data_IF_732092938712
#
_entry.id   IF_732092938712
#
_cell.length_a   1.000
_cell.length_b   1.000
_cell.length_c   1.000
_cell.angle_alpha   90.00
_cell.angle_beta   90.00
_cell.angle_gamma   90.00
#
_symmetry.space_group_name_H-M   'P 1'
#
loop_
_entity.id
_entity.type
_entity.pdbx_description
1 polymer ?
#
# COMPACT_ATOMS: atom_id res chain seq x y z
N UNK A 1 64.44 -66.89 -52.03
CA UNK A 1 63.54 -66.33 -52.55
C UNK A 1 62.18 -65.92 -52.15
N UNK A 2 62.38 -64.62 -51.25
CA UNK A 2 61.98 -63.26 -52.57
C UNK A 2 60.56 -63.37 -51.82
N UNK A 3 60.28 -61.57 -51.12
CA UNK A 3 59.88 -61.12 -50.96
C UNK A 3 58.47 -60.71 -51.19
N UNK A 4 57.19 -60.21 -50.69
CA UNK A 4 56.69 -59.16 -51.13
C UNK A 4 56.07 -58.28 -49.97
N UNK A 5 56.01 -57.00 -50.23
CA UNK A 5 55.62 -55.66 -49.11
C UNK A 5 54.13 -55.49 -49.79
N UNK A 6 53.27 -54.72 -49.15
CA UNK A 6 52.26 -53.72 -49.45
C UNK A 6 51.26 -53.53 -49.41
N UNK A 7 49.99 -53.34 -48.71
CA UNK A 7 49.86 -51.78 -48.79
C UNK A 7 48.68 -51.46 -47.62
N UNK A 8 48.75 -50.47 -46.95
CA UNK A 8 47.96 -49.31 -45.81
C UNK A 8 46.40 -49.28 -47.08
N UNK A 9 45.28 -49.54 -46.08
CA UNK A 9 43.96 -48.88 -46.31
C UNK A 9 43.77 -48.17 -44.60
N UNK A 10 43.82 -46.65 -44.93
CA UNK A 10 43.88 -46.10 -43.65
C UNK A 10 41.45 -45.44 -44.16
N UNK A 11 40.69 -46.15 -43.51
CA UNK A 11 39.61 -45.49 -43.41
C UNK A 11 39.26 -43.95 -42.85
N UNK A 12 39.28 -42.78 -43.81
CA UNK A 12 39.18 -41.86 -42.55
C UNK A 12 37.42 -41.40 -42.22
N UNK A 13 37.45 -41.71 -40.90
CA UNK A 13 35.96 -41.10 -39.73
C UNK A 13 36.07 -39.54 -39.71
N UNK A 14 34.74 -38.80 -40.66
CA UNK A 14 34.60 -37.59 -40.74
C UNK A 14 33.50 -37.66 -39.35
N UNK A 15 34.35 -37.33 -38.06
CA UNK A 15 33.20 -36.96 -36.88
C UNK A 15 32.93 -35.29 -37.14
N UNK A 16 31.65 -35.25 -37.42
CA UNK A 16 31.05 -34.43 -37.34
C UNK A 16 30.62 -33.95 -36.13
N UNK A 17 31.28 -32.71 -35.95
CA UNK A 17 31.39 -31.77 -34.42
C UNK A 17 29.81 -31.24 -34.47
N UNK A 18 29.10 -31.99 -33.49
CA UNK A 18 27.81 -30.99 -32.90
C UNK A 18 28.48 -29.87 -31.91
N UNK A 19 28.44 -28.67 -32.28
CA UNK A 19 28.15 -27.63 -31.51
C UNK A 19 27.38 -27.51 -30.86
N UNK A 20 27.25 -27.72 -29.42
CA UNK A 20 26.45 -27.82 -28.37
C UNK A 20 26.34 -26.16 -28.05
N UNK A 21 25.60 -25.66 -28.75
CA UNK A 21 25.42 -23.98 -28.04
C UNK A 21 24.63 -24.32 -26.81
N UNK A 22 25.23 -24.03 -25.62
CA UNK A 22 24.41 -24.23 -24.54
C UNK A 22 24.19 -22.82 -24.33
N UNK A 23 22.88 -22.94 -24.93
CA UNK A 23 21.61 -21.32 -24.44
C UNK A 23 22.73 -21.36 -23.03
N UNK A 24 23.13 -19.90 -22.88
CA UNK A 24 23.07 -19.49 -21.29
C UNK A 24 21.78 -18.84 -21.46
N UNK A 25 21.21 -19.61 -19.81
CA UNK A 25 19.56 -18.71 -19.77
C UNK A 25 19.64 -17.04 -19.62
N UNK A 26 19.27 -16.66 -20.10
CA UNK A 26 19.15 -15.15 -20.00
C UNK A 26 18.12 -14.86 -18.94
N UNK A 27 19.09 -14.98 -17.47
CA UNK A 27 17.95 -15.19 -16.37
C UNK A 27 17.76 -13.60 -16.19
N UNK A 28 16.37 -13.89 -16.44
CA UNK A 28 15.48 -12.85 -16.07
C UNK A 28 15.63 -12.98 -14.69
N UNK A 29 16.13 -11.83 -14.07
CA UNK A 29 16.51 -11.79 -12.50
C UNK A 29 14.86 -11.98 -11.54
N UNK A 30 14.41 -13.59 -11.45
CA UNK A 30 12.81 -13.80 -10.46
C UNK A 30 13.14 -13.26 -9.45
N UNK A 31 12.68 -12.40 -8.94
CA UNK A 31 12.31 -11.90 -7.96
C UNK A 31 12.12 -13.13 -6.94
N UNK A 32 12.92 -12.99 -5.89
CA UNK A 32 12.92 -14.26 -4.81
C UNK A 32 12.05 -13.72 -3.78
N UNK A 33 10.56 -14.80 -3.41
CA UNK A 33 9.36 -14.37 -2.63
C UNK A 33 9.77 -15.33 -1.56
N UNK A 34 8.73 -14.76 -0.26
CA UNK A 34 9.02 -15.96 1.08
C UNK A 34 7.49 -15.07 1.59
N UNK A 35 6.63 -16.12 1.89
CA UNK A 35 5.34 -15.80 2.86
C UNK A 35 5.23 -16.40 4.02
N UNK A 36 4.89 -15.38 5.08
CA UNK A 36 4.77 -15.87 6.38
C UNK A 36 3.31 -15.68 6.79
N UNK A 37 2.77 -16.58 7.25
CA UNK A 37 0.97 -16.15 8.04
C UNK A 37 1.09 -16.26 9.40
N UNK A 38 0.99 -15.44 10.59
CA UNK A 38 0.72 -15.65 11.99
C UNK A 38 -0.58 -14.77 12.11
N UNK A 39 -0.73 -15.28 13.12
CA UNK A 39 -1.97 -15.41 13.99
C UNK A 39 -1.63 -15.17 15.75
N UNK A 40 -2.71 -13.71 15.46
CA UNK A 40 -2.19 -13.31 17.20
C UNK A 40 -3.61 -12.98 18.12
N UNK A 41 -3.74 -13.22 19.66
CA UNK A 41 -4.87 -12.69 19.91
C UNK A 41 -4.59 -11.38 20.61
N UNK A 42 -5.44 -10.35 19.34
CA UNK A 42 -5.84 -8.76 20.04
C UNK A 42 -7.39 -8.82 19.99
N UNK A 43 -7.84 -8.38 21.87
CA UNK A 43 -9.15 -7.78 21.77
C UNK A 43 -9.70 -7.11 20.80
N UNK A 44 -11.23 -6.79 20.85
CA UNK A 44 -11.77 -5.85 19.41
C UNK A 44 -11.36 -4.12 20.21
N UNK A 45 -10.81 -3.97 20.91
CA UNK A 45 -10.44 -2.68 21.30
C UNK A 45 -8.84 -2.45 21.52
N UNK A 46 -8.23 -3.43 21.20
CA UNK A 46 -6.47 -3.39 20.68
C UNK A 46 -5.89 -2.47 19.94
N UNK A 47 -5.11 -1.82 19.91
CA UNK A 47 -4.27 -1.06 19.38
C UNK A 47 -3.37 -1.58 18.49
N UNK A 48 -2.91 -1.11 17.29
CA UNK A 48 -1.97 -1.96 16.35
C UNK A 48 -1.15 -0.11 15.71
N UNK A 49 0.20 -0.60 15.33
CA UNK A 49 1.26 0.20 15.21
C UNK A 49 1.93 -0.66 13.86
N UNK A 50 1.90 0.22 12.65
CA UNK A 50 2.94 -0.56 11.50
C UNK A 50 3.55 0.14 10.91
N UNK A 51 4.89 0.25 10.97
CA UNK A 51 5.95 0.92 10.24
C UNK A 51 6.71 -0.14 8.98
N UNK A 52 6.57 0.09 7.72
CA UNK A 52 6.78 -0.02 6.73
C UNK A 52 7.67 0.92 6.03
N UNK A 53 8.91 0.55 5.11
CA UNK A 53 9.42 1.57 4.34
C UNK A 53 8.83 1.58 2.93
N UNK A 54 9.24 0.48 2.26
CA UNK A 54 9.11 0.12 0.82
C UNK A 54 8.14 -1.30 0.15
N UNK A 55 6.83 -0.90 0.19
CA UNK A 55 5.89 -2.23 -0.20
C UNK A 55 4.48 -1.34 -0.02
N UNK A 56 3.64 -2.52 0.87
CA UNK A 56 2.28 -2.44 0.71
C UNK A 56 1.62 -2.60 2.10
N UNK A 57 0.98 -1.97 2.68
CA UNK A 57 -0.25 -2.35 3.67
C UNK A 57 -1.55 -2.36 3.58
N UNK A 58 -2.25 -3.59 3.23
CA UNK A 58 -3.70 -4.09 3.06
C UNK A 58 -4.08 -4.18 4.46
N UNK A 59 -4.69 -3.32 5.09
CA UNK A 59 -5.59 -3.29 6.68
C UNK A 59 -7.05 -3.27 6.25
N UNK A 60 -7.67 -4.60 6.76
CA UNK A 60 -9.46 -5.01 6.76
C UNK A 60 -9.59 -5.25 8.37
N UNK A 61 -10.74 -4.36 8.37
CA UNK A 61 -11.28 -4.68 9.43
C UNK A 61 -12.89 -5.73 9.68
N UNK A 62 -12.28 -6.68 10.30
CA UNK A 62 -13.73 -8.18 10.46
C UNK A 62 -14.19 -7.64 11.80
N UNK A 63 -15.53 -8.77 11.84
CA UNK A 63 -16.22 -8.56 13.00
C UNK A 63 -15.04 -10.06 14.39
N UNK A 64 -14.18 -10.42 13.71
CA UNK A 64 -13.21 -11.29 14.32
C UNK A 64 -12.25 -10.58 15.84
N UNK A 65 -11.80 -11.11 16.39
CA UNK A 65 -11.23 -10.72 17.80
C UNK A 65 -9.69 -11.54 17.73
N UNK A 66 -8.83 -11.74 16.27
CA UNK A 66 -7.80 -11.95 16.11
C UNK A 66 -6.54 -10.89 15.13
N UNK A 67 -5.81 -10.62 15.26
CA UNK A 67 -4.78 -10.15 14.51
C UNK A 67 -4.55 -11.24 13.32
N UNK A 68 -4.52 -10.83 12.21
CA UNK A 68 -3.76 -11.60 11.19
C UNK A 68 -2.78 -11.38 10.35
N UNK A 69 -1.84 -11.39 10.51
CA UNK A 69 -0.54 -10.81 9.69
C UNK A 69 -0.22 -11.64 8.77
N UNK A 70 -0.62 -11.94 7.41
CA UNK A 70 0.36 -11.83 6.16
C UNK A 70 1.44 -11.37 5.74
N UNK A 71 2.73 -11.83 5.63
CA UNK A 71 3.73 -11.28 5.25
C UNK A 71 4.15 -11.94 4.25
N UNK A 72 4.53 -10.81 2.93
CA UNK A 72 5.23 -11.38 1.88
C UNK A 72 6.87 -10.57 1.73
N UNK A 73 7.65 -10.98 1.52
CA UNK A 73 8.71 -10.31 1.55
C UNK A 73 9.64 -10.61 0.26
N UNK A 74 10.31 -9.63 -0.38
CA UNK A 74 10.24 -9.73 -1.93
C UNK A 74 12.01 -9.11 -2.03
N UNK A 75 12.84 -10.07 -2.74
CA UNK A 75 14.40 -9.67 -2.87
C UNK A 75 14.91 -10.03 -3.91
N UNK A 76 15.75 -9.17 -4.62
CA UNK A 76 16.68 -10.05 -5.70
C UNK A 76 17.67 -10.90 -5.37
N UNK A 77 17.93 -11.31 -4.01
CA UNK A 77 19.12 -11.79 -3.67
C UNK A 77 18.59 -12.71 -2.48
N UNK A 78 19.01 -13.94 -2.12
CA UNK A 78 18.88 -14.48 -0.56
C UNK A 78 19.23 -13.93 0.52
N UNK A 79 20.24 -13.37 0.37
CA UNK A 79 21.09 -11.98 1.20
C UNK A 79 20.00 -11.37 2.00
N UNK A 80 19.97 -10.51 0.70
CA UNK A 80 18.72 -9.70 0.84
C UNK A 80 17.50 -9.59 1.46
N UNK A 81 17.01 -10.99 1.10
CA UNK A 81 16.11 -11.37 1.79
C UNK A 81 15.63 -11.69 3.38
N UNK A 82 16.80 -12.39 3.75
CA UNK A 82 17.34 -12.39 5.10
C UNK A 82 18.21 -11.63 5.72
N UNK A 83 17.84 -10.31 5.23
CA UNK A 83 18.31 -8.78 5.57
C UNK A 83 16.80 -8.36 5.98
N UNK A 84 15.90 -8.31 5.76
CA UNK A 84 14.82 -7.85 5.30
C UNK A 84 13.73 -8.74 6.52
N UNK A 85 14.05 -8.13 7.72
CA UNK A 85 13.70 -8.33 9.32
C UNK A 85 12.06 -7.65 9.46
N UNK A 86 11.27 -8.57 9.70
CA UNK A 86 9.78 -8.34 10.15
C UNK A 86 9.70 -8.60 11.87
N UNK A 87 9.43 -8.09 12.18
CA UNK A 87 9.50 -7.88 14.22
C UNK A 87 8.12 -7.66 13.78
N UNK A 88 7.17 -8.49 14.84
CA UNK A 88 5.90 -8.41 15.13
C UNK A 88 5.98 -8.95 16.74
N UNK A 89 5.64 -7.68 17.56
CA UNK A 89 5.60 -8.12 18.85
C UNK A 89 3.72 -7.75 19.66
N UNK A 90 3.27 -8.32 20.63
CA UNK A 90 2.31 -7.92 21.16
C UNK A 90 2.74 -8.20 22.47
N UNK A 91 2.12 -7.28 23.24
CA UNK A 91 2.47 -6.70 24.54
C UNK A 91 0.69 -6.22 24.70
N UNK A 92 -0.07 -7.23 25.43
CA UNK A 92 -1.55 -7.47 25.80
C UNK A 92 -2.01 -6.91 25.09
N UNK A 93 -2.91 -5.99 24.71
CA UNK A 93 -3.59 -5.25 23.46
C UNK A 93 -3.10 -4.54 22.77
N UNK A 94 -1.60 -4.38 23.00
CA UNK A 94 -0.88 -3.49 21.51
C UNK A 94 0.19 -4.50 21.13
N UNK A 95 -0.36 -4.13 19.60
CA UNK A 95 0.04 -5.03 18.56
C UNK A 95 1.01 -4.18 17.36
N UNK A 96 2.80 -4.50 17.54
CA UNK A 96 3.46 -3.85 16.76
C UNK A 96 3.92 -3.99 15.57
N UNK A 97 3.96 -3.73 14.51
CA UNK A 97 4.35 -4.34 13.61
C UNK A 97 5.83 -3.41 12.73
N UNK A 98 6.75 -3.97 13.21
CA UNK A 98 8.05 -3.09 11.96
C UNK A 98 8.56 -3.81 11.05
N UNK A 99 8.91 -3.32 10.05
CA UNK A 99 10.31 -3.85 9.41
C UNK A 99 11.64 -3.18 9.41
N UNK A 100 12.29 -3.80 9.23
CA UNK A 100 13.87 -3.44 9.08
C UNK A 100 14.44 -3.85 8.03
N UNK A 101 14.53 -2.35 7.44
CA UNK A 101 15.22 -2.81 6.12
C UNK A 101 16.92 -2.16 6.10
N UNK A 102 17.53 -3.31 5.29
CA UNK A 102 19.18 -3.16 5.27
C UNK A 102 19.75 -1.70 4.88
N UNK A 103 20.73 -1.06 5.55
CA UNK A 103 21.20 -0.20 5.03
C UNK A 103 21.46 0.17 3.56
N UNK A 104 21.29 1.39 2.86
CA UNK A 104 21.81 0.96 1.91
C UNK A 104 23.12 1.27 1.37
N UNK A 105 23.76 0.28 0.19
CA UNK A 105 25.09 0.33 -0.12
C UNK A 105 25.93 1.84 0.07
N UNK A 106 26.69 2.09 0.97
CA UNK A 106 27.71 3.09 0.54
C UNK A 106 28.69 3.66 -0.80
N UNK A 107 28.00 4.17 -1.64
CA UNK A 107 27.78 3.91 -2.99
C UNK A 107 27.18 4.34 -4.13
N UNK A 108 27.67 4.53 -5.36
CA UNK A 108 26.67 4.78 -6.76
C UNK A 108 26.13 2.99 -7.12
N UNK A 109 26.01 1.96 -6.35
CA UNK A 109 25.70 0.98 -6.99
C UNK A 109 23.97 1.26 -7.06
N UNK A 110 23.87 1.15 -8.68
CA UNK A 110 22.34 0.69 -9.14
C UNK A 110 21.83 -0.21 -9.21
N UNK A 111 22.75 -1.63 -8.48
CA UNK A 111 22.58 -2.99 -8.74
C UNK A 111 21.41 -3.57 -7.27
N UNK A 112 21.03 -2.72 -6.61
CA UNK A 112 20.59 -2.42 -5.14
C UNK A 112 19.17 -2.23 -5.40
N UNK A 113 18.30 -2.90 -5.98
CA UNK A 113 16.96 -2.51 -5.75
C UNK A 113 16.60 -3.52 -4.51
N UNK A 114 16.55 -2.55 -3.57
CA UNK A 114 16.21 -2.72 -1.70
C UNK A 114 14.85 -3.34 -1.99
N UNK A 115 14.68 -4.15 -1.66
CA UNK A 115 13.25 -5.38 -1.64
C UNK A 115 12.20 -5.26 -1.03
N UNK A 116 10.95 -5.76 -0.97
CA UNK A 116 9.73 -4.86 -0.76
C UNK A 116 9.01 -5.73 0.17
N UNK A 117 8.30 -5.23 0.84
CA UNK A 117 7.39 -5.71 1.93
C UNK A 117 6.14 -5.64 2.18
N UNK A 118 5.15 -6.84 1.37
CA UNK A 118 4.02 -6.49 1.24
C UNK A 118 3.19 -6.72 2.44
N UNK A 119 1.79 -6.41 2.97
CA UNK A 119 1.31 -6.75 4.12
C UNK A 119 -0.12 -7.02 4.37
N UNK A 120 -0.78 -8.42 4.42
CA UNK A 120 -1.85 -8.30 3.94
C UNK A 120 -2.73 -8.80 6.04
N UNK A 121 -3.40 -7.63 6.80
CA UNK A 121 -3.10 -7.63 8.04
C UNK A 121 -4.85 -7.42 8.09
N UNK A 122 -5.47 -8.68 8.09
CA UNK A 122 -6.94 -8.54 9.67
C UNK A 122 -7.22 -8.21 10.91
N UNK A 123 -7.77 -7.42 11.15
CA UNK A 123 -8.03 -6.92 12.50
C UNK A 123 -9.34 -6.82 13.09
N UNK A 124 -9.74 -7.18 14.36
CA UNK A 124 -10.97 -6.34 14.70
C UNK A 124 -11.34 -5.18 14.03
N UNK A 125 -12.42 -5.01 13.75
CA UNK A 125 -12.77 -3.68 13.27
C UNK A 125 -12.96 -2.32 13.82
N UNK A 126 -13.30 -2.79 15.31
CA UNK A 126 -13.76 -1.86 16.52
C UNK A 126 -11.79 -1.62 17.10
N UNK A 127 -10.82 -1.75 16.67
CA UNK A 127 -9.34 -1.86 16.92
C UNK A 127 -8.92 -0.24 16.75
N UNK A 128 -8.03 0.24 17.53
CA UNK A 128 -7.30 1.71 17.02
C UNK A 128 -5.96 1.22 16.17
N UNK A 129 -6.05 1.90 15.58
CA UNK A 129 -5.09 2.19 14.53
C UNK A 129 -3.97 3.22 14.93
N UNK A 130 -3.10 3.44 15.89
CA UNK A 130 -2.46 3.97 16.18
C UNK A 130 -1.60 4.73 15.22
N UNK A 131 -1.12 4.17 14.34
CA UNK A 131 -0.16 4.51 13.23
C UNK A 131 0.25 3.56 12.23
N UNK A 132 -0.31 3.71 11.03
CA UNK A 132 0.14 3.02 9.92
C UNK A 132 1.38 3.97 9.11
N UNK A 133 2.05 3.58 9.06
CA UNK A 133 3.46 4.51 8.51
C UNK A 133 3.86 3.67 7.01
N UNK A 134 4.10 4.12 5.98
CA UNK A 134 4.60 4.01 4.86
C UNK A 134 5.55 5.01 4.03
N UNK A 135 7.14 4.51 4.06
CA UNK A 135 8.07 5.65 3.17
C UNK A 135 7.39 6.18 1.98
N UNK A 136 7.55 4.45 1.07
CA UNK A 136 6.96 4.53 -0.45
C UNK A 136 5.74 3.21 -0.67
N UNK A 137 4.97 3.38 -0.99
CA UNK A 137 4.22 2.75 -1.56
C UNK A 137 2.81 2.77 -1.61
N UNK A 138 1.78 1.99 -0.94
CA UNK A 138 0.40 2.09 -0.84
C UNK A 138 0.06 1.50 0.45
N UNK A 139 -0.78 2.30 1.27
CA UNK A 139 -1.88 1.59 2.22
C UNK A 139 -3.09 1.82 2.05
N UNK A 140 -3.80 0.54 1.96
CA UNK A 140 -5.28 0.65 1.87
C UNK A 140 -5.72 -0.13 2.91
N UNK A 141 -7.10 1.13 3.39
CA UNK A 141 -7.62 0.33 4.78
C UNK A 141 -9.20 -0.22 4.35
N UNK A 142 -9.81 -0.52 5.10
CA UNK A 142 -11.42 -0.82 4.67
C UNK A 142 -11.82 -1.59 5.84
N UNK A 143 -13.20 -0.89 6.20
CA UNK A 143 -13.96 -1.74 6.90
C UNK A 143 -14.04 -1.17 8.49
N UNK A 144 -13.01 -0.10 8.74
CA UNK A 144 -13.02 0.43 10.05
C UNK A 144 -13.90 0.74 10.51
N UNK A 145 -14.46 0.30 12.24
CA UNK A 145 -15.38 1.20 12.90
C UNK A 145 -14.80 1.68 14.75
N UNK A 146 -13.70 1.34 14.89
CA UNK A 146 -13.12 1.67 16.01
C UNK A 146 -12.83 2.96 16.19
N UNK A 147 -11.97 3.34 17.57
CA UNK A 147 -11.68 5.37 17.88
C UNK A 147 -11.23 5.93 16.91
N UNK A 148 -9.92 5.31 16.34
CA UNK A 148 -9.57 6.09 15.54
C UNK A 148 -8.31 4.91 14.47
N UNK A 149 -7.84 5.90 13.58
CA UNK A 149 -6.92 5.27 12.41
C UNK A 149 -5.85 6.98 12.22
N UNK A 150 -4.81 6.41 12.24
CA UNK A 150 -3.58 7.79 11.61
C UNK A 150 -2.78 6.57 10.52
N UNK A 151 -2.90 7.27 9.29
CA UNK A 151 -2.09 6.52 8.53
C UNK A 151 -1.40 7.78 7.63
N UNK A 152 0.12 7.24 7.21
CA UNK A 152 1.28 8.20 6.91
C UNK A 152 1.95 7.57 5.88
N UNK A 153 2.36 8.12 4.33
CA UNK A 153 2.69 7.90 3.12
C UNK A 153 3.45 8.78 2.82
N UNK A 154 4.59 8.60 2.70
CA UNK A 154 5.72 9.40 2.06
C UNK A 154 5.29 9.80 0.79
N UNK A 155 6.05 8.68 -0.08
CA UNK A 155 5.51 8.52 -1.47
C UNK A 155 4.91 7.77 -2.21
N UNK A 156 3.49 7.69 -2.60
CA UNK A 156 2.50 6.88 -3.00
C UNK A 156 0.84 7.01 -2.65
N UNK A 157 0.30 6.02 -2.36
CA UNK A 157 -1.36 6.16 -2.42
C UNK A 157 -1.73 5.57 -0.93
N UNK A 158 -3.07 6.07 -0.64
CA UNK A 158 -3.86 5.95 0.48
C UNK A 158 -5.43 5.65 -0.39
N UNK A 159 -5.47 4.36 -0.06
CA UNK A 159 -6.89 4.29 0.02
C UNK A 159 -7.76 3.59 1.04
N UNK A 160 -8.86 4.46 0.77
CA UNK A 160 -9.84 4.33 2.19
C UNK A 160 -10.63 4.10 1.90
N UNK A 161 -11.48 2.47 2.39
CA UNK A 161 -13.15 2.25 1.94
C UNK A 161 -13.92 1.87 3.13
N UNK A 162 -14.92 2.60 3.61
CA UNK A 162 -16.43 2.17 4.76
C UNK A 162 -15.66 2.11 5.85
N UNK A 163 -14.88 3.29 6.04
CA UNK A 163 -13.87 3.86 7.14
C UNK A 163 -14.74 4.91 7.89
N UNK A 164 -15.75 4.68 9.04
CA UNK A 164 -16.82 4.91 10.19
C UNK A 164 -15.91 4.92 11.20
N UNK A 165 -15.19 6.28 11.52
CA UNK A 165 -14.40 6.08 12.40
C UNK A 165 -13.44 7.51 12.41
N UNK A 166 -12.62 7.82 13.56
CA UNK A 166 -11.68 9.35 13.34
C UNK A 166 -10.08 8.94 12.46
N UNK A 167 -10.52 9.34 11.25
CA UNK A 167 -9.50 9.28 10.56
C UNK A 167 -8.72 10.90 10.25
N UNK A 168 -7.17 10.37 9.96
CA UNK A 168 -6.39 10.79 9.92
C UNK A 168 -5.07 10.07 8.55
N UNK A 169 -5.20 11.40 7.65
CA UNK A 169 -4.86 10.20 6.45
C UNK A 169 -3.62 11.46 5.96
N UNK A 170 -1.96 11.37 5.99
CA UNK A 170 -1.16 12.23 5.53
C UNK A 170 -0.12 11.57 4.32
N UNK A 171 -0.29 12.62 3.33
CA UNK A 171 0.35 12.04 2.07
C UNK A 171 1.33 13.23 1.81
N UNK A 172 2.87 12.96 1.32
CA UNK A 172 3.57 13.75 0.87
C UNK A 172 3.16 13.85 -0.51
N UNK A 173 3.58 13.06 -1.25
CA UNK A 173 3.45 13.10 -2.80
C UNK A 173 2.64 11.73 -3.52
N UNK A 174 1.95 11.90 -4.21
CA UNK A 174 0.70 10.96 -4.82
C UNK A 174 -0.64 11.19 -5.09
N UNK A 175 -1.34 9.94 -4.58
CA UNK A 175 -2.90 10.00 -4.60
C UNK A 175 -3.57 9.18 -3.10
N UNK A 176 -4.40 10.21 -2.84
CA UNK A 176 -5.59 9.68 -1.92
C UNK A 176 -6.79 9.16 -2.37
N UNK A 177 -7.52 8.24 -2.48
CA UNK A 177 -8.83 8.16 -2.50
C UNK A 177 -9.49 7.76 -1.08
N UNK A 178 -10.62 8.05 -0.93
CA UNK A 178 -11.56 7.71 0.11
C UNK A 178 -12.81 7.49 -0.42
N UNK A 179 -13.32 6.39 -0.54
CA UNK A 179 -14.99 5.68 -0.55
C UNK A 179 -15.82 5.06 0.57
N UNK A 180 -17.10 6.12 0.57
CA UNK A 180 -18.24 5.67 1.19
C UNK A 180 -19.15 4.80 0.54
N UNK A 181 -19.51 3.31 0.21
CA UNK A 181 -20.42 2.74 -0.10
C UNK A 181 -21.50 2.99 0.53
N UNK A 182 -22.06 3.47 1.53
CA UNK A 182 -23.02 3.78 2.50
C UNK A 182 -22.84 4.64 3.32
N UNK A 183 -23.87 5.45 3.79
CA UNK A 183 -23.73 5.92 5.18
C UNK A 183 -24.00 5.66 6.54
N UNK A 184 -23.00 5.78 7.08
CA UNK A 184 -23.97 5.55 8.68
C UNK A 184 -24.02 6.54 9.86
N UNK A 185 -24.87 6.34 10.91
CA UNK A 185 -25.38 7.40 11.37
C UNK A 185 -24.74 7.91 12.98
N UNK A 186 -23.62 7.18 12.20
CA UNK A 186 -22.71 7.11 13.87
C UNK A 186 -22.11 8.60 13.58
N UNK A 187 -21.45 9.17 14.73
CA UNK A 187 -20.59 10.18 14.40
C UNK A 187 -18.79 9.70 14.22
N UNK A 188 -18.36 10.25 12.94
CA UNK A 188 -17.19 10.19 12.65
C UNK A 188 -16.31 11.10 11.89
N UNK A 189 -15.26 11.12 11.81
CA UNK A 189 -14.44 12.45 10.80
C UNK A 189 -13.25 11.72 10.47
N UNK A 190 -12.86 12.73 9.05
CA UNK A 190 -11.88 12.65 8.07
C UNK A 190 -11.48 13.45 7.83
N UNK A 191 -9.75 13.69 8.44
CA UNK A 191 -9.05 14.34 7.91
C UNK A 191 -7.39 13.68 6.76
N UNK A 192 -7.74 14.21 5.77
CA UNK A 192 -6.96 13.86 4.31
C UNK A 192 -6.50 15.20 4.18
N UNK A 193 -4.93 14.99 3.97
CA UNK A 193 -3.93 16.12 4.01
C UNK A 193 -3.34 15.80 2.64
N UNK A 194 -2.80 16.38 1.78
CA UNK A 194 -1.76 15.75 0.79
C UNK A 194 -0.90 17.04 0.46
N UNK A 195 0.33 16.99 0.34
CA UNK A 195 1.25 18.19 0.12
C UNK A 195 2.04 18.32 -1.43
N UNK A 196 1.59 17.07 -2.30
CA UNK A 196 1.55 17.13 -3.74
C UNK A 196 0.83 16.00 -4.19
N UNK A 197 -0.28 16.51 -4.80
CA UNK A 197 -1.33 15.33 -5.74
C UNK A 197 -2.72 15.70 -5.75
N UNK A 198 -3.66 14.38 -6.10
CA UNK A 198 -4.83 14.63 -5.48
C UNK A 198 -5.61 13.72 -4.81
N UNK A 199 -6.82 14.53 -3.97
CA UNK A 199 -7.79 13.86 -2.95
C UNK A 199 -8.76 13.94 -3.93
N UNK A 200 -9.22 12.60 -3.73
CA UNK A 200 -10.85 12.23 -4.27
C UNK A 200 -11.29 11.84 -3.27
N UNK A 201 -12.61 12.41 -2.93
CA UNK A 201 -13.82 11.58 -2.35
C UNK A 201 -14.74 10.54 -3.05
N UNK A 202 -15.66 10.05 -2.46
CA UNK A 202 -16.80 9.69 -3.12
C UNK A 202 -17.50 9.15 -1.91
N UNK A 203 -18.72 9.97 -2.16
CA UNK A 203 -19.68 9.94 -0.64
C UNK A 203 -21.05 9.80 -1.67
N UNK A 204 -22.07 9.09 -0.53
CA UNK A 204 -23.51 8.58 -1.27
C UNK A 204 -23.85 9.73 -1.48
N UNK A 205 -25.56 9.52 -1.97
CA UNK A 205 -26.13 10.96 -1.96
C UNK A 205 -26.74 11.82 -0.61
N UNK A 206 -27.10 10.38 -0.08
CA UNK A 206 -27.51 10.46 1.24
C UNK A 206 -27.07 10.68 2.41
N UNK A 207 -25.43 11.35 2.32
CA UNK A 207 -25.04 11.13 3.40
C UNK A 207 -25.35 12.62 4.19
N UNK A 208 -24.80 12.51 5.51
CA UNK A 208 -25.28 13.47 6.40
C UNK A 208 -23.87 14.01 6.94
N UNK A 209 -23.44 15.30 6.45
CA UNK A 209 -21.73 15.54 6.61
C UNK A 209 -21.44 16.77 6.35
N UNK A 210 -20.81 17.49 7.51
CA UNK A 210 -20.21 18.39 6.68
C UNK A 210 -18.64 18.72 5.98
N UNK A 211 -18.86 19.16 4.79
CA UNK A 211 -17.77 19.44 4.07
C UNK A 211 -16.82 20.26 4.19
N UNK A 212 -15.27 20.47 4.49
CA UNK A 212 -14.12 21.62 4.31
C UNK A 212 -13.29 21.17 3.29
N UNK A 213 -13.16 21.30 2.11
CA UNK A 213 -12.53 21.42 1.02
C UNK A 213 -11.34 22.40 0.59
N UNK A 214 -10.11 22.46 0.61
CA UNK A 214 -9.32 23.36 0.61
C UNK A 214 -7.73 23.53 -0.39
N UNK A 215 -7.99 23.71 -1.38
CA UNK A 215 -5.98 23.48 -2.02
C UNK A 215 -5.66 25.24 -2.23
N UNK A 216 -4.27 25.04 -1.97
CA UNK A 216 -3.51 25.85 -2.32
C UNK A 216 -2.87 26.08 -3.74
N UNK A 217 -2.55 25.04 -4.49
CA UNK A 217 -2.56 25.15 -5.91
C UNK A 217 -2.78 24.00 -7.09
N UNK A 218 -4.17 24.73 -7.13
CA UNK A 218 -4.60 23.46 -7.94
C UNK A 218 -6.07 23.90 -8.19
N UNK A 219 -7.03 22.86 -8.65
CA UNK A 219 -8.38 23.14 -8.38
C UNK A 219 -9.45 22.07 -7.68
N UNK A 220 -10.46 22.68 -7.03
CA UNK A 220 -10.95 22.32 -6.27
C UNK A 220 -12.66 22.06 -7.40
N UNK A 221 -13.13 20.54 -7.51
CA UNK A 221 -14.37 20.12 -8.19
C UNK A 221 -14.75 19.28 -7.02
N UNK A 222 -16.45 19.21 -7.33
CA UNK A 222 -17.89 18.74 -5.96
C UNK A 222 -18.88 18.72 -7.12
N UNK A 223 -19.43 17.32 -7.22
CA UNK A 223 -20.75 17.23 -7.74
C UNK A 223 -21.83 17.53 -6.48
N UNK A 224 -21.15 18.28 -5.38
CA UNK A 224 -22.47 18.95 -4.22
C UNK A 224 -22.59 20.41 -4.87
N UNK A 225 -22.00 21.05 -5.52
CA UNK A 225 -22.29 22.17 -5.80
C UNK A 225 -22.97 22.47 -6.45
N UNK A 226 -23.63 23.75 -6.42
CA UNK A 226 -25.15 24.33 -7.17
C UNK A 226 -24.68 24.10 -8.91
N UNK A 227 -25.52 23.90 -9.69
CA UNK A 227 -25.15 23.82 -10.63
C UNK A 227 -25.04 25.84 -11.61
N UNK A 228 -23.51 25.63 -12.06
CA UNK A 228 -22.98 26.92 -12.35
C UNK A 228 -22.19 27.50 -11.59
N UNK A 229 -21.87 26.85 -10.09
CA UNK A 229 -21.33 27.39 -9.74
C UNK A 229 -19.81 27.36 -9.93
N UNK A 230 -18.73 28.33 -9.86
CA UNK A 230 -17.27 27.96 -10.38
C UNK A 230 -16.67 27.70 -8.67
N UNK A 231 -16.25 26.61 -8.62
CA UNK A 231 -15.69 26.70 -7.65
C UNK A 231 -14.27 27.30 -7.53
N UNK A 232 -13.89 28.23 -6.39
CA UNK A 232 -12.53 28.54 -6.38
C UNK A 232 -11.45 27.74 -5.53
N UNK A 233 -10.75 28.27 -4.50
CA UNK A 233 -9.51 27.42 -3.54
C UNK A 233 -10.09 26.40 -2.51
N UNK A 234 -11.42 27.14 -2.19
CA UNK A 234 -11.90 26.70 -1.13
C UNK A 234 -13.75 26.25 -1.05
N UNK A 235 -14.57 25.14 -0.62
CA UNK A 235 -15.47 24.50 -0.81
C UNK A 235 -15.89 23.98 0.66
N UNK A 236 -16.95 24.99 1.08
CA UNK A 236 -17.58 24.35 2.51
C UNK A 236 -19.07 24.41 1.68
N UNK A 237 -19.36 22.73 2.64
CA UNK A 237 -20.89 22.81 2.47
C UNK A 237 -21.38 21.62 3.50
N UNK A 238 -22.83 21.62 3.90
CA UNK A 238 -23.21 20.79 5.09
C UNK A 238 -24.24 20.03 3.89
N UNK A 239 -24.50 18.73 4.20
CA UNK A 239 -24.97 17.70 3.58
C UNK A 239 -25.89 17.11 4.58
N UNK A 240 -27.28 16.58 4.15
CA UNK A 240 -28.17 16.07 5.06
C UNK A 240 -29.00 17.30 6.00
N UNK A 241 -30.43 16.94 6.44
CA UNK A 241 -31.42 17.78 6.54
C UNK A 241 -31.37 18.25 8.33
N UNK A 242 -30.70 17.61 9.23
CA UNK A 242 -30.38 17.58 10.31
C UNK A 242 -28.87 17.41 11.29
N UNK A 243 -27.92 18.41 11.68
CA UNK A 243 -26.65 18.18 12.64
C UNK A 243 -25.92 17.16 11.84
N UNK A 244 -24.91 17.38 11.09
CA UNK A 244 -23.81 16.91 10.29
C UNK A 244 -23.32 15.59 11.06
N UNK A 245 -23.52 14.62 11.11
CA UNK A 245 -23.11 13.27 11.89
C UNK A 245 -21.70 12.94 11.63
N UNK A 246 -20.95 13.47 10.51
CA UNK A 246 -19.41 13.60 9.94
C UNK A 246 -18.74 14.96 9.63
N UNK A 247 -17.71 14.55 9.76
CA UNK A 247 -16.87 16.31 9.26
C UNK A 247 -15.59 15.68 8.47
N UNK A 248 -15.57 15.86 7.18
CA UNK A 248 -15.00 15.70 6.03
C UNK A 248 -14.15 17.15 6.16
N UNK A 249 -12.72 16.99 6.37
CA UNK A 249 -11.79 18.07 5.97
C UNK A 249 -10.89 17.56 4.64
N UNK A 250 -10.34 18.42 3.90
CA UNK A 250 -9.90 17.51 2.50
C UNK A 250 -8.83 19.07 2.26
N UNK A 251 -7.57 18.90 2.79
CA UNK A 251 -6.46 19.92 2.18
C UNK A 251 -5.76 19.23 1.04
N UNK A 252 -5.17 20.14 0.05
CA UNK A 252 -4.39 19.67 -0.49
C UNK A 252 -3.59 21.06 -1.10
N UNK A 253 -1.79 20.89 -0.88
CA UNK A 253 -1.03 21.80 -0.42
C UNK A 253 -1.03 22.26 -2.48
N UNK A 254 -0.37 21.26 -3.13
CA UNK A 254 -0.25 21.38 -4.85
C UNK A 254 -0.71 20.38 -5.21
N UNK A 255 -1.87 20.44 -5.94
CA UNK A 255 -2.99 18.85 -6.76
C UNK A 255 -4.58 19.59 -6.40
N UNK A 256 -5.11 18.51 -7.11
CA UNK A 256 -6.43 18.64 -7.21
C UNK A 256 -7.40 17.72 -6.19
N UNK A 257 -8.53 18.62 -5.85
CA UNK A 257 -9.56 17.96 -4.75
C UNK A 257 -10.69 17.69 -5.27
N UNK A 258 -11.21 16.83 -5.85
CA UNK A 258 -12.40 16.20 -6.24
C UNK A 258 -13.27 15.53 -5.22
N UNK A 259 -14.64 15.56 -5.20
CA UNK A 259 -15.61 15.19 -3.93
C UNK A 259 -16.88 14.84 -5.16
N UNK A 260 -16.84 13.74 -5.35
CA UNK A 260 -17.73 13.12 -6.39
C UNK A 260 -19.16 11.78 -5.50
N UNK A 261 -19.92 12.18 -6.33
CA UNK A 261 -21.13 11.46 -5.57
C UNK A 261 -21.19 10.03 -6.14
N UNK A 262 -21.42 8.80 -5.65
CA UNK A 262 -21.29 7.55 -5.55
C UNK A 262 -22.63 6.88 -6.24
N UNK A 263 -23.93 7.29 -5.91
CA UNK A 263 -24.69 7.13 -6.37
C UNK A 263 -25.96 8.48 -5.89
#
# INVERSE_FOLDING_TARGET
MTTKTSRRFSGIVIAAGLLFFAAVPLNGSKTLEEITEESYDLSATGTLTIRNQDGRIYLYGSDGSELRVKVIRKAFSQERLDELKVNVSIDGDDAVIETGFPPKPEGWSTSDRSGTVEYLINVPQHCTVKKAELANGEIMIDGMRGPSIEAQVGNGRIHARNCFTSARFTLERGGMEVFYGWWERRAFSLAAEIASGNVRVLIPSDANARIDATTVNGNLQSRFAKPGESLGRKFETTLGDEGANAELTLRATNGNVRIDKSY
#
